data_IF_154518464988
#
_entry.id   IF_154518464988
#
_cell.length_a   1.000
_cell.length_b   1.000
_cell.length_c   1.000
_cell.angle_alpha   90.00
_cell.angle_beta   90.00
_cell.angle_gamma   90.00
#
_symmetry.space_group_name_H-M   'P 1'
#
loop_
_entity.id
_entity.type
_entity.pdbx_description
1 polymer ?
#
# COMPACT_ATOMS: atom_id res chain seq x y z
N UNK A 1 -10.83 3.53 -7.99
CA UNK A 1 -12.13 2.93 -7.01
C UNK A 1 -12.34 1.49 -7.68
N UNK A 2 -11.09 0.43 -7.32
CA UNK A 2 -11.75 -0.69 -7.40
C UNK A 2 -11.86 -1.46 -6.10
N UNK A 3 -13.22 -2.02 -6.17
CA UNK A 3 -13.87 -2.80 -4.79
C UNK A 3 -13.03 -4.10 -4.82
N UNK A 4 -12.86 -4.47 -3.45
CA UNK A 4 -12.56 -5.99 -2.95
C UNK A 4 -13.94 -6.60 -3.22
N UNK A 5 -13.73 -7.54 -4.10
CA UNK A 5 -14.67 -8.74 -4.39
C UNK A 5 -14.25 -10.31 -3.44
N UNK A 6 -14.85 -10.23 -2.45
CA UNK A 6 -14.64 -11.61 -1.72
C UNK A 6 -15.66 -12.41 -2.06
N UNK A 7 -15.36 -13.57 -3.15
CA UNK A 7 -16.64 -14.31 -3.53
C UNK A 7 -16.48 -15.44 -2.17
N UNK A 8 -17.44 -15.51 -1.13
CA UNK A 8 -17.70 -16.07 -0.09
C UNK A 8 -19.19 -17.39 -0.80
N UNK A 9 -18.53 -18.25 -1.33
CA UNK A 9 -19.60 -19.49 -1.52
C UNK A 9 -20.31 -19.76 -0.33
N UNK A 10 -21.49 -18.97 -0.02
CA UNK A 10 -22.73 -19.76 0.93
C UNK A 10 -23.95 -20.08 0.38
N UNK A 11 -24.16 -21.76 0.25
CA UNK A 11 -25.03 -22.09 0.10
C UNK A 11 -26.51 -21.81 -0.01
N UNK A 12 -26.91 -21.69 -1.00
CA UNK A 12 -28.46 -20.97 -1.01
C UNK A 12 -29.59 -22.30 -0.38
N UNK A 13 -30.29 -22.14 0.70
CA UNK A 13 -31.80 -22.30 0.55
C UNK A 13 -32.56 -21.46 -0.07
N UNK A 14 -33.04 -21.69 -0.47
CA UNK A 14 -34.17 -21.54 -1.41
C UNK A 14 -35.41 -20.99 -0.37
N UNK A 15 -36.27 -19.71 -0.29
CA UNK A 15 -37.63 -19.25 0.24
C UNK A 15 -37.96 -18.17 -0.98
N UNK A 16 -39.06 -18.53 -2.08
CA UNK A 16 -39.31 -17.98 -2.81
C UNK A 16 -40.54 -16.54 -2.42
N UNK A 17 -40.36 -15.86 -1.91
CA UNK A 17 -41.39 -14.52 -2.15
C UNK A 17 -41.46 -13.16 -2.65
N UNK A 18 -42.30 -12.63 -3.85
CA UNK A 18 -42.18 -11.89 -5.03
C UNK A 18 -41.94 -10.17 -3.99
N UNK A 19 -41.47 -9.40 -4.43
CA UNK A 19 -41.77 -7.66 -3.97
C UNK A 19 -40.02 -7.22 -4.16
N UNK A 20 -40.36 -5.72 -4.72
CA UNK A 20 -39.41 -5.09 -5.68
C UNK A 20 -38.32 -4.25 -5.33
N UNK A 21 -37.55 -4.72 -5.87
CA UNK A 21 -36.29 -3.29 -5.56
C UNK A 21 -35.65 -2.97 -4.57
N UNK A 22 -34.76 -3.66 -3.75
CA UNK A 22 -33.82 -3.04 -3.10
C UNK A 22 -32.52 -2.87 -3.60
N UNK A 23 -31.95 -1.68 -3.71
CA UNK A 23 -30.53 -1.27 -3.97
C UNK A 23 -29.72 -1.30 -3.11
N UNK A 24 -28.69 -2.57 -3.58
CA UNK A 24 -27.90 -2.81 -2.48
C UNK A 24 -26.74 -1.57 -2.14
N UNK A 25 -27.00 -1.07 -1.34
CA UNK A 25 -25.96 -0.07 -1.04
C UNK A 25 -24.70 -0.37 -0.40
N UNK A 26 -23.64 -1.15 -0.96
CA UNK A 26 -22.51 -1.64 -0.62
C UNK A 26 -21.67 -0.38 -0.24
N UNK A 27 -20.62 0.11 0.49
CA UNK A 27 -19.69 0.91 1.25
C UNK A 27 -19.66 1.73 1.72
N UNK A 28 -20.02 2.16 3.06
CA UNK A 28 -19.12 3.10 3.75
C UNK A 28 -18.29 2.50 4.57
N UNK A 29 -19.13 0.99 5.16
CA UNK A 29 -18.59 0.23 6.12
C UNK A 29 -17.72 -0.38 6.07
N UNK A 30 -17.25 -0.88 4.69
CA UNK A 30 -15.74 -1.61 4.39
C UNK A 30 -14.47 -0.49 4.03
N UNK A 31 -14.73 0.72 4.16
CA UNK A 31 -13.61 2.05 3.70
C UNK A 31 -13.60 2.33 5.52
N UNK A 32 -14.54 2.33 6.19
CA UNK A 32 -13.93 2.25 7.36
C UNK A 32 -13.16 1.48 8.08
N UNK A 33 -13.29 0.06 8.10
CA UNK A 33 -12.68 -0.61 8.93
C UNK A 33 -11.12 -1.22 7.90
N UNK A 34 -11.06 -0.53 6.65
CA UNK A 34 -9.88 -0.95 6.13
C UNK A 34 -8.46 0.74 6.71
N UNK A 35 -9.46 2.02 7.21
CA UNK A 35 -8.78 3.08 7.58
C UNK A 35 -8.31 2.59 9.34
N UNK A 36 -9.25 1.49 9.87
CA UNK A 36 -8.98 1.71 11.57
C UNK A 36 -8.11 1.03 11.90
N UNK A 37 -7.34 0.75 10.70
CA UNK A 37 -5.71 0.24 11.17
C UNK A 37 -4.16 1.16 11.20
N UNK A 38 -4.80 2.51 11.10
CA UNK A 38 -3.87 3.02 11.13
C UNK A 38 -4.35 4.35 12.16
N UNK A 39 -3.03 4.19 13.06
CA UNK A 39 -3.26 4.46 14.65
C UNK A 39 -3.34 6.28 14.88
N UNK A 40 -2.42 6.69 13.66
CA UNK A 40 -2.08 7.85 13.24
C UNK A 40 -2.45 8.01 11.91
N UNK A 41 -2.28 9.27 11.55
CA UNK A 41 -2.77 9.75 10.00
C UNK A 41 -2.83 10.77 9.83
N UNK A 42 -1.92 11.86 8.77
CA UNK A 42 -1.39 12.71 8.36
C UNK A 42 -2.14 13.10 6.80
N UNK A 43 -3.12 13.82 6.81
CA UNK A 43 -3.96 13.97 5.43
C UNK A 43 -3.42 15.49 4.58
N UNK A 44 -3.26 15.47 3.88
CA UNK A 44 -2.86 16.71 3.05
C UNK A 44 -3.81 16.55 1.39
N UNK A 45 -3.87 17.69 1.00
CA UNK A 45 -4.67 18.21 -0.52
C UNK A 45 -3.78 18.89 -0.87
N UNK A 46 -3.89 19.48 -2.06
CA UNK A 46 -3.35 20.56 -2.81
C UNK A 46 -3.11 20.44 -4.10
N UNK A 47 -2.81 21.87 -4.81
CA UNK A 47 -2.63 21.61 -6.41
C UNK A 47 -1.09 22.03 -6.54
N UNK A 48 -0.53 21.51 -7.51
CA UNK A 48 0.75 22.20 -7.95
C UNK A 48 1.96 21.72 -6.87
N UNK A 49 3.21 22.37 -6.70
CA UNK A 49 4.10 21.98 -5.84
C UNK A 49 4.27 22.67 -4.58
N UNK A 50 4.00 21.98 -2.96
CA UNK A 50 3.63 22.38 -1.87
C UNK A 50 4.94 21.52 -1.39
N UNK A 51 5.38 22.57 0.12
CA UNK A 51 5.52 21.77 0.87
C UNK A 51 4.61 21.99 2.11
N UNK A 52 4.58 20.61 3.01
CA UNK A 52 3.10 20.20 3.81
C UNK A 52 3.63 21.03 5.47
N UNK A 53 3.00 21.44 6.45
CA UNK A 53 3.25 21.31 7.66
C UNK A 53 4.24 20.31 8.42
N UNK A 54 4.98 20.72 9.83
CA UNK A 54 5.62 19.18 9.95
C UNK A 54 4.39 18.59 10.78
N UNK A 55 4.70 17.16 10.53
CA UNK A 55 4.11 16.04 11.73
C UNK A 55 5.04 15.16 12.08
N UNK A 56 4.57 14.89 13.19
CA UNK A 56 5.30 13.51 13.79
C UNK A 56 5.23 12.09 13.35
N UNK A 57 6.24 11.32 13.13
CA UNK A 57 6.09 10.47 13.09
C UNK A 57 6.48 9.13 14.41
N UNK A 58 6.22 7.87 14.52
CA UNK A 58 6.85 7.23 15.59
C UNK A 58 8.05 6.19 14.37
N UNK A 59 8.86 5.58 14.79
CA UNK A 59 10.00 4.32 14.48
C UNK A 59 8.44 3.13 14.17
N UNK A 60 8.30 2.91 12.96
CA UNK A 60 8.05 1.92 12.43
C UNK A 60 7.75 2.23 10.81
N UNK A 61 6.58 1.19 10.34
CA UNK A 61 6.00 0.89 9.41
C UNK A 61 5.37 2.29 8.73
N UNK A 62 5.97 2.83 7.71
CA UNK A 62 4.74 4.58 7.19
C UNK A 62 4.35 4.03 6.25
N UNK A 63 2.54 3.90 5.81
CA UNK A 63 2.40 3.93 4.66
C UNK A 63 2.35 5.30 4.05
N UNK A 64 2.44 5.67 2.92
CA UNK A 64 1.88 7.11 2.15
C UNK A 64 0.72 6.47 1.01
N UNK A 65 -0.32 6.98 0.69
CA UNK A 65 -1.63 6.58 -0.41
C UNK A 65 -1.51 8.05 -0.84
N UNK A 66 -1.29 8.08 -2.23
CA UNK A 66 -1.45 9.41 -3.41
C UNK A 66 -2.24 9.74 -4.16
N UNK A 67 -3.07 10.50 -4.84
CA UNK A 67 -3.47 10.66 -5.92
C UNK A 67 -3.14 12.22 -6.92
N UNK A 68 -2.99 12.00 -7.55
CA UNK A 68 -2.27 13.45 -8.47
C UNK A 68 -2.96 13.19 -10.00
N UNK A 69 -4.01 14.19 -10.61
CA UNK A 69 -4.73 14.46 -11.24
C UNK A 69 -3.64 16.05 -11.86
N UNK A 70 -2.77 15.43 -12.83
CA UNK A 70 -1.54 15.78 -13.48
C UNK A 70 -1.45 15.42 -14.82
N UNK A 71 -0.70 16.05 -15.40
CA UNK A 71 0.09 15.23 -16.84
C UNK A 71 1.73 15.52 -16.80
N UNK A 72 2.12 15.93 -16.13
CA UNK A 72 3.81 15.83 -15.64
C UNK A 72 4.47 15.28 -14.43
N UNK A 73 5.41 15.66 -14.33
CA UNK A 73 5.72 14.85 -12.49
C UNK A 73 4.98 14.67 -11.39
N UNK A 74 4.96 13.79 -11.06
CA UNK A 74 4.36 13.89 -9.38
C UNK A 74 5.52 13.02 -9.13
N UNK A 75 6.36 13.62 -7.71
CA UNK A 75 7.15 13.61 -6.90
C UNK A 75 6.87 13.94 -5.68
N UNK A 76 6.72 12.95 -4.84
CA UNK A 76 6.43 13.38 -3.38
C UNK A 76 7.79 12.38 -2.22
N UNK A 77 8.42 13.31 -1.78
CA UNK A 77 9.27 13.00 -1.05
C UNK A 77 8.99 13.23 0.52
N UNK A 78 9.11 12.45 1.50
CA UNK A 78 9.01 12.51 2.93
C UNK A 78 10.84 13.22 3.33
N UNK A 79 10.58 13.83 4.18
CA UNK A 79 11.83 14.70 4.36
C UNK A 79 11.75 14.62 6.13
N UNK A 80 12.96 14.11 6.79
CA UNK A 80 13.03 14.20 8.34
C UNK A 80 13.50 15.76 8.50
N UNK A 81 13.09 16.47 9.53
CA UNK A 81 13.70 17.63 9.74
C UNK A 81 14.67 17.51 10.68
N UNK A 82 15.07 16.49 11.01
CA UNK A 82 16.44 16.17 11.27
C UNK A 82 17.47 15.73 10.06
N UNK A 83 18.87 15.58 10.40
CA UNK A 83 20.00 15.43 9.34
C UNK A 83 20.16 13.95 8.57
N UNK A 84 18.96 13.16 8.84
CA UNK A 84 18.39 11.68 8.69
C UNK A 84 18.15 11.93 6.76
N UNK A 85 18.32 10.68 6.18
CA UNK A 85 18.14 10.61 4.45
C UNK A 85 16.36 10.93 4.62
N UNK A 86 15.83 11.94 3.02
CA UNK A 86 14.78 11.62 2.40
C UNK A 86 14.30 10.08 2.16
N UNK A 87 13.12 9.93 2.41
CA UNK A 87 12.51 8.37 1.75
C UNK A 87 11.52 9.27 0.49
N UNK A 88 12.05 8.94 -1.00
CA UNK A 88 11.50 8.78 -1.98
C UNK A 88 9.95 8.18 -2.23
N UNK A 89 8.52 8.83 -1.75
CA UNK A 89 7.85 7.88 -1.76
C UNK A 89 6.96 7.73 -3.17
N UNK A 90 6.75 8.50 -4.32
CA UNK A 90 6.49 8.64 -5.62
C UNK A 90 7.69 9.33 -6.31
N UNK A 91 7.58 8.67 -7.45
CA UNK A 91 7.90 9.16 -8.55
C UNK A 91 7.97 8.83 -10.15
N UNK A 92 6.52 9.61 -10.86
CA UNK A 92 6.08 9.42 -12.10
C UNK A 92 5.66 10.40 -12.79
N UNK A 93 5.33 10.16 -13.81
CA UNK A 93 4.71 11.29 -14.81
C UNK A 93 2.96 10.71 -15.31
N UNK A 94 2.50 12.00 -14.69
CA UNK A 94 1.01 11.54 -15.50
C UNK A 94 0.31 11.62 -13.79
N UNK A 95 -0.89 10.71 -13.78
CA UNK A 95 -1.83 10.72 -13.29
C UNK A 95 -1.51 9.36 -12.75
N UNK A 96 -1.31 9.65 -10.96
CA UNK A 96 -1.57 8.40 -10.08
C UNK A 96 -2.87 8.05 -9.27
N UNK A 97 -2.51 7.49 -8.76
CA UNK A 97 -3.12 6.67 -7.66
C UNK A 97 -2.52 5.12 -7.11
N UNK A 98 -1.85 5.40 -6.24
CA UNK A 98 -1.34 4.19 -5.53
C UNK A 98 -0.89 4.45 -4.03
N UNK A 99 0.03 3.60 -3.73
CA UNK A 99 0.54 4.06 -2.08
C UNK A 99 2.24 3.26 -2.06
N UNK A 100 2.79 3.76 -1.48
CA UNK A 100 4.20 3.25 -0.89
C UNK A 100 4.54 3.35 0.54
N UNK A 101 5.89 2.47 0.74
CA UNK A 101 5.87 2.29 2.09
C UNK A 101 7.19 1.90 2.42
N UNK A 102 7.74 2.77 3.61
CA UNK A 102 8.81 2.73 4.24
C UNK A 102 8.78 2.36 5.65
N UNK A 103 10.07 2.11 6.29
CA UNK A 103 10.32 2.46 7.35
C UNK A 103 11.20 3.69 7.83
N UNK A 104 10.23 4.22 8.88
CA UNK A 104 10.56 5.40 9.39
C UNK A 104 11.37 5.30 10.80
N UNK A 105 11.78 6.46 11.33
CA UNK A 105 12.27 6.37 12.89
C UNK A 105 11.52 7.08 13.55
N UNK A 106 11.36 7.69 14.84
CA UNK A 106 10.64 8.74 15.50
C UNK A 106 11.26 9.67 15.39
N UNK A 107 10.19 10.70 14.86
CA UNK A 107 10.66 11.95 14.72
C UNK A 107 9.87 13.28 13.94
N UNK A 108 9.96 14.43 13.60
CA UNK A 108 9.19 15.26 12.74
C UNK A 108 9.61 15.02 11.53
N UNK A 109 8.44 15.14 10.94
CA UNK A 109 8.68 15.45 9.37
C UNK A 109 7.84 16.17 8.54
N UNK A 110 8.18 16.11 7.46
CA UNK A 110 7.63 17.29 6.37
C UNK A 110 7.33 16.51 4.74
N UNK A 111 6.52 16.69 4.11
CA UNK A 111 6.09 16.21 2.62
C UNK A 111 7.00 17.44 2.20
N UNK A 112 7.83 17.12 1.18
CA UNK A 112 8.25 17.96 -0.32
C UNK A 112 7.06 17.20 -1.70
N UNK A 113 6.52 17.77 -2.03
CA UNK A 113 5.51 17.78 -3.52
C UNK A 113 5.96 18.56 -4.16
N UNK A 114 6.33 17.50 -5.40
CA UNK A 114 6.26 18.28 -7.19
C UNK A 114 5.29 17.84 -7.62
N UNK A 115 4.51 18.91 -8.55
CA UNK A 115 3.41 18.49 -8.81
C UNK A 115 2.65 19.44 -9.67
N UNK A 116 2.04 18.73 -11.15
CA UNK A 116 1.22 20.15 -12.10
C UNK A 116 -0.08 20.25 -11.88
N UNK A 117 -0.47 19.34 -11.42
CA UNK A 117 -1.84 19.33 -11.01
C UNK A 117 -2.80 18.66 -9.61
N UNK A 118 -3.56 18.70 -9.64
CA UNK A 118 -4.72 18.08 -7.90
C UNK A 118 -4.20 17.13 -7.27
N UNK A 119 -3.55 16.77 -6.43
CA UNK A 119 -3.28 15.65 -5.56
C UNK A 119 -3.76 15.92 -4.05
N UNK A 120 -4.08 14.60 -3.51
CA UNK A 120 -3.84 14.08 -2.34
C UNK A 120 -3.05 12.92 -1.69
N UNK A 121 -2.90 12.92 -0.25
CA UNK A 121 -2.07 12.91 0.39
C UNK A 121 -2.27 11.83 1.62
N UNK A 122 -2.19 10.73 1.80
CA UNK A 122 -2.64 10.39 3.28
C UNK A 122 -1.12 9.48 3.62
N UNK A 123 -0.57 9.91 4.70
CA UNK A 123 0.35 9.47 5.57
C UNK A 123 0.19 8.86 6.51
N UNK A 124 0.43 7.55 6.77
CA UNK A 124 -0.23 6.65 8.26
C UNK A 124 0.76 5.28 8.42
N UNK A 125 0.85 5.45 9.95
CA UNK A 125 1.23 4.34 10.71
C UNK A 125 0.60 3.21 11.10
N UNK A 126 0.03 2.19 10.34
CA UNK A 126 -0.45 0.94 10.36
C UNK A 126 0.40 0.50 11.99
N UNK A 127 -0.15 0.45 13.15
CA UNK A 127 -0.15 -0.43 14.15
C UNK A 127 -0.97 -1.60 14.34
N UNK A 128 -0.59 -2.78 13.70
CA UNK A 128 -1.70 -4.12 14.50
C UNK A 128 -0.90 -4.68 14.99
N UNK A 129 -2.22 -5.60 15.72
CA UNK A 129 -1.90 -6.23 16.67
C UNK A 129 -1.89 -7.88 16.00
N UNK A 130 -1.44 -8.79 16.58
CA UNK A 130 -0.77 -10.09 16.28
C UNK A 130 -2.69 -10.69 15.86
N UNK A 131 -3.47 -10.75 16.38
CA UNK A 131 -4.88 -11.22 16.48
C UNK A 131 -5.36 -10.82 14.56
N UNK A 132 -4.76 -9.93 14.13
CA UNK A 132 -5.17 -9.09 12.83
C UNK A 132 -4.97 -9.35 11.85
N UNK A 133 -3.15 -10.34 11.65
CA UNK A 133 -2.08 -10.79 10.82
C UNK A 133 -2.50 -11.90 10.44
N UNK A 134 -2.77 -11.88 8.89
CA UNK A 134 -3.51 -12.71 8.06
C UNK A 134 -2.59 -13.95 7.96
N UNK A 135 -2.61 -15.43 7.87
CA UNK A 135 -1.28 -16.19 7.82
C UNK A 135 -1.21 -16.63 6.12
N UNK A 136 0.17 -17.10 5.67
CA UNK A 136 0.03 -17.26 4.64
C UNK A 136 -0.38 -19.22 3.95
N UNK A 137 -0.69 -19.41 3.30
CA UNK A 137 -0.66 -18.12 1.87
C UNK A 137 -1.47 -17.48 1.58
N UNK A 138 -1.37 -16.28 0.73
CA UNK A 138 -2.09 -15.29 0.17
C UNK A 138 -1.44 -14.88 -1.17
N UNK A 139 -2.70 -14.37 -1.98
CA UNK A 139 -2.67 -13.74 -3.26
C UNK A 139 -3.36 -12.65 -3.30
N UNK A 140 -2.12 -11.55 -3.62
CA UNK A 140 -2.90 -10.32 -4.22
C UNK A 140 -2.46 -10.35 -5.57
N UNK A 141 -3.22 -9.12 -6.39
CA UNK A 141 -2.97 -8.49 -7.56
C UNK A 141 -3.83 -6.86 -7.22
N UNK A 142 -3.08 -6.41 -8.32
CA UNK A 142 -3.15 -4.61 -8.64
C UNK A 142 -2.78 -4.45 -10.33
N UNK A 143 -2.76 -2.52 -10.27
CA UNK A 143 -2.37 -1.92 -11.91
C UNK A 143 -1.76 -0.94 -11.41
N UNK A 144 -1.28 -1.16 -10.39
CA UNK A 144 -0.27 0.27 -10.02
C UNK A 144 0.35 -0.33 -8.52
N UNK A 145 0.90 0.76 -7.81
CA UNK A 145 1.43 0.69 -7.25
C UNK A 145 0.74 0.69 -5.73
N UNK A 146 0.93 -0.39 -4.55
CA UNK A 146 0.19 -0.86 -4.05
C UNK A 146 0.74 -1.14 -2.74
N UNK A 147 -0.12 -1.71 -1.45
CA UNK A 147 0.49 -2.08 -0.17
C UNK A 147 -1.12 -3.05 0.42
N UNK A 148 -0.35 -4.22 1.01
CA UNK A 148 -1.37 -4.49 1.87
C UNK A 148 -0.84 -5.59 3.39
N UNK A 149 -1.62 -6.15 3.68
CA UNK A 149 -1.29 -6.71 4.92
C UNK A 149 -1.98 -6.09 6.47
N UNK A 150 -1.81 -6.63 7.74
CA UNK A 150 -0.59 -7.23 8.30
C UNK A 150 -0.65 -8.45 7.89
N UNK A 151 0.37 -8.93 7.75
CA UNK A 151 0.22 -10.94 7.39
C UNK A 151 1.92 -11.32 8.33
N UNK A 152 1.16 -12.56 8.77
CA UNK A 152 1.98 -13.04 9.62
C UNK A 152 3.02 -14.42 9.19
N UNK A 153 4.14 -13.59 8.74
CA UNK A 153 5.32 -14.34 8.39
C UNK A 153 6.17 -15.31 9.29
N UNK A 154 6.30 -16.70 8.96
CA UNK A 154 6.70 -17.95 10.61
C UNK A 154 7.86 -19.13 9.47
N UNK A 155 8.97 -17.92 9.14
CA UNK A 155 10.61 -18.12 8.79
C UNK A 155 10.67 -18.17 7.38
N UNK A 156 11.05 -19.54 6.40
CA UNK A 156 11.54 -19.39 5.22
C UNK A 156 10.38 -19.26 4.34
N UNK A 157 9.78 -18.91 3.18
CA UNK A 157 8.52 -18.98 2.53
C UNK A 157 9.24 -18.30 1.43
N UNK A 158 8.33 -18.66 -0.06
CA UNK A 158 8.31 -18.69 -1.06
C UNK A 158 7.58 -17.70 -1.33
N UNK A 159 8.26 -16.80 -3.05
CA UNK A 159 7.32 -15.93 -3.70
C UNK A 159 7.50 -15.96 -4.96
N UNK A 160 6.04 -15.67 -5.61
CA UNK A 160 6.15 -15.96 -6.99
C UNK A 160 5.16 -14.81 -7.60
N UNK A 161 6.08 -13.77 -8.30
CA UNK A 161 5.43 -12.57 -8.92
C UNK A 161 5.26 -12.63 -10.28
N UNK A 162 4.50 -12.01 -10.78
CA UNK A 162 4.25 -11.71 -12.34
C UNK A 162 4.33 -9.97 -12.27
N UNK A 163 4.33 -9.63 -13.51
CA UNK A 163 4.12 -8.01 -14.17
C UNK A 163 4.25 -8.18 -15.59
N UNK A 164 2.96 -7.64 -16.08
CA UNK A 164 2.87 -7.18 -17.60
C UNK A 164 3.21 -5.64 -17.97
N UNK A 165 3.21 -4.89 -16.73
CA UNK A 165 3.83 -3.84 -17.17
C UNK A 165 5.23 -3.29 -17.91
N UNK A 166 5.10 -1.84 -17.80
CA UNK A 166 6.95 -1.36 -18.22
C UNK A 166 6.77 -0.31 -17.44
N UNK A 167 8.48 -0.92 -16.69
CA UNK A 167 9.01 0.28 -15.67
C UNK A 167 9.31 -0.68 -14.09
N UNK A 168 9.28 -0.31 -13.02
CA UNK A 168 9.34 -1.05 -11.87
C UNK A 168 8.40 -2.08 -11.89
N UNK A 169 8.65 -3.04 -11.07
CA UNK A 169 7.92 -4.24 -10.58
C UNK A 169 8.88 -4.44 -9.11
N UNK A 170 8.81 -3.59 -8.33
CA UNK A 170 9.89 -3.92 -6.67
C UNK A 170 8.61 -4.36 -5.82
N UNK A 171 9.18 -5.59 -5.07
CA UNK A 171 8.08 -5.70 -4.12
C UNK A 171 8.99 -5.84 -2.89
N UNK A 172 8.31 -4.85 -1.95
CA UNK A 172 9.25 -5.27 -0.46
C UNK A 172 8.24 -6.34 0.54
N UNK A 173 8.74 -6.79 1.74
CA UNK A 173 8.13 -6.83 3.21
C UNK A 173 8.46 -6.17 4.10
N UNK A 174 7.72 -5.22 4.18
CA UNK A 174 8.19 -4.03 5.50
C UNK A 174 7.72 -4.63 7.24
N UNK A 175 8.78 -5.46 7.81
CA UNK A 175 8.65 -6.19 8.98
C UNK A 175 8.05 -5.23 10.36
N UNK A 176 6.97 -5.40 10.81
CA UNK A 176 6.63 -4.91 11.85
C UNK A 176 7.76 -4.62 13.18
N UNK A 177 8.27 -3.85 13.32
CA UNK A 177 9.48 -4.00 14.47
C UNK A 177 10.64 -3.97 13.88
N UNK A 178 11.02 -4.20 12.19
CA UNK A 178 12.04 -3.84 12.01
C UNK A 178 12.72 -2.66 11.55
N UNK A 179 13.77 -2.95 10.72
CA UNK A 179 15.13 -1.76 10.68
C UNK A 179 15.14 -2.00 9.16
N UNK A 180 14.76 -2.45 8.54
CA UNK A 180 15.18 -3.39 6.99
C UNK A 180 13.85 -3.20 6.32
N UNK A 181 13.68 -2.99 4.99
CA UNK A 181 12.93 -3.98 4.10
C UNK A 181 13.07 -5.32 3.66
N UNK A 182 12.96 -5.90 3.40
CA UNK A 182 13.06 -7.73 2.67
C UNK A 182 12.69 -7.45 1.39
N UNK A 183 13.80 -7.09 0.63
CA UNK A 183 13.20 -7.09 -0.81
C UNK A 183 13.21 -8.88 -1.26
N UNK A 184 11.54 -8.83 -1.93
CA UNK A 184 11.66 -10.09 -2.58
C UNK A 184 11.77 -9.72 -4.23
N UNK A 185 11.11 -8.66 -5.00
CA UNK A 185 11.86 -8.52 -6.49
C UNK A 185 11.84 -7.32 -6.69
N UNK A 186 13.00 -6.83 -7.51
CA UNK A 186 13.45 -5.38 -8.10
C UNK A 186 13.86 -5.90 -9.49
N UNK A 187 12.68 -5.69 -10.11
CA UNK A 187 13.01 -6.27 -11.64
C UNK A 187 12.17 -4.83 -12.83
N UNK A 188 12.66 -4.88 -13.60
CA UNK A 188 12.33 -4.00 -14.54
C UNK A 188 11.20 -4.79 -15.83
N UNK A 189 10.44 -3.43 -16.51
CA UNK A 189 9.49 -4.26 -17.60
C UNK A 189 8.34 -5.98 -16.74
N UNK A 190 8.29 -6.40 -17.89
CA UNK A 190 7.97 -7.57 -18.01
C UNK A 190 8.37 -8.68 -17.44
N UNK A 191 7.79 -9.43 -15.90
CA UNK A 191 8.24 -10.40 -15.25
C UNK A 191 7.61 -11.37 -14.90
N UNK A 192 8.17 -12.55 -14.84
CA UNK A 192 7.37 -13.54 -14.39
C UNK A 192 8.52 -14.46 -13.78
N UNK A 193 8.36 -14.56 -12.01
CA UNK A 193 9.32 -15.69 -11.77
C UNK A 193 9.09 -15.92 -9.99
N UNK A 194 9.96 -16.33 -9.52
CA UNK A 194 10.00 -17.13 -7.86
C UNK A 194 11.06 -16.86 -7.35
N UNK A 195 11.06 -16.69 -6.09
CA UNK A 195 12.05 -16.05 -5.57
C UNK A 195 11.58 -16.30 -3.43
N UNK A 196 12.92 -16.84 -2.55
CA UNK A 196 12.80 -17.09 -1.05
C UNK A 196 12.28 -16.32 -0.02
N UNK A 197 11.91 -15.67 0.69
CA UNK A 197 12.27 -14.84 1.75
C UNK A 197 12.22 -15.82 3.15
N UNK A 198 12.86 -14.75 4.02
CA UNK A 198 12.81 -15.13 5.54
C UNK A 198 12.59 -14.02 6.26
N UNK A 199 11.41 -14.30 7.06
CA UNK A 199 11.17 -13.13 8.20
C UNK A 199 10.17 -14.15 8.95
N UNK A 200 10.59 -13.84 9.98
CA UNK A 200 9.60 -14.27 11.86
C UNK A 200 9.05 -13.12 12.18
N UNK A 201 7.97 -12.32 11.65
CA UNK A 201 7.65 -11.71 12.46
C UNK A 201 5.59 -10.73 10.91
N UNK A 202 5.25 -10.24 12.01
CA UNK A 202 3.58 -9.39 11.22
C UNK A 202 4.71 -8.87 9.89
N UNK A 203 3.96 -8.44 8.82
CA UNK A 203 4.98 -7.21 7.91
C UNK A 203 3.98 -7.00 7.18
N UNK A 204 3.65 -6.28 6.38
CA UNK A 204 3.13 -5.51 5.13
C UNK A 204 3.81 -5.88 3.71
N UNK A 205 3.48 -6.04 2.98
CA UNK A 205 3.64 -6.28 1.84
C UNK A 205 3.49 -5.18 0.91
N UNK A 206 4.78 -4.15 0.07
CA UNK A 206 4.71 -3.09 -0.64
C UNK A 206 4.97 -3.49 -2.10
N UNK A 207 3.86 -3.07 -3.14
CA UNK A 207 4.30 -3.19 -4.52
C UNK A 207 4.53 -1.74 -5.51
N UNK A 208 6.14 -1.39 -5.52
CA UNK A 208 6.19 -0.58 -6.98
C UNK A 208 5.48 -1.11 -8.34
N UNK A 209 4.32 -0.98 -9.41
CA UNK A 209 4.29 -1.42 -10.34
C UNK A 209 3.78 0.01 -11.33
N UNK A 210 4.42 -0.29 -12.70
CA UNK A 210 3.87 0.60 -13.63
C UNK A 210 2.81 -0.54 -14.87
N UNK A 211 1.96 -1.19 -14.23
CA UNK A 211 1.31 -1.59 -14.83
C UNK A 211 0.49 -3.20 -13.86
N UNK A 212 -0.26 -3.87 -14.43
CA UNK A 212 -1.09 -5.05 -14.27
C UNK A 212 0.16 -5.95 -13.72
N UNK A 213 -0.18 -6.70 -12.37
CA UNK A 213 1.11 -7.26 -11.11
C UNK A 213 -0.43 -8.28 -10.34
N UNK A 214 0.49 -9.90 -10.27
CA UNK A 214 0.06 -10.60 -9.18
C UNK A 214 1.33 -11.43 -8.77
N UNK A 215 1.14 -11.33 -6.93
CA UNK A 215 1.70 -12.16 -6.18
C UNK A 215 1.48 -13.14 -5.39
N UNK A 216 1.92 -13.96 -5.36
CA UNK A 216 1.87 -15.29 -4.02
C UNK A 216 2.80 -15.23 -3.52
N UNK A 217 2.46 -15.96 -1.88
CA UNK A 217 3.20 -15.47 -0.62
C UNK A 217 2.72 -16.56 -0.16
N UNK A 218 3.60 -18.03 0.14
CA UNK A 218 3.46 -19.27 0.60
C UNK A 218 4.72 -19.36 1.63
#
# INVERSE_FOLDING_TARGET
MRRRRYLTASTAVTVSILGPSSVITASSQERDTELEAISESHRFDGTGATVTDEFDLETGVTIAEATHDGESNFVVELIPTDDSRSQLLVNTIGAYDGAAGVLTDTGRYLVDIDADGAWALEVGQPDPEEDDAESLPVELEGDSAAWDGPFQFEGLGQAHGTHEGQGNFIVEILPHGGRFPGLVFNELDQFDGETTFNLDSIGFVTVEAAGPWSLTLE
#
